data_IF_876809240510
#
_entry.id   IF_876809240510
#
_cell.length_a   1.000
_cell.length_b   1.000
_cell.length_c   1.000
_cell.angle_alpha   90.00
_cell.angle_beta   90.00
_cell.angle_gamma   90.00
#
_symmetry.space_group_name_H-M   'P 1'
#
loop_
_entity.id
_entity.type
_entity.pdbx_description
1 polymer ?
#
# COMPACT_ATOMS: atom_id res chain seq x y z
N UNK A 1 -18.24 -6.96 7.69
CA UNK A 1 -16.80 -6.04 7.44
C UNK A 1 -16.55 -4.57 7.27
N UNK A 2 -15.48 -4.61 8.27
CA UNK A 2 -15.20 -3.01 8.64
C UNK A 2 -14.51 -2.06 7.25
N UNK A 3 -15.69 -1.00 7.13
CA UNK A 3 -15.15 -0.89 5.94
C UNK A 3 -14.28 0.75 5.77
N UNK A 4 -13.65 1.60 5.17
CA UNK A 4 -12.93 2.41 5.51
C UNK A 4 -12.40 3.21 4.34
N UNK A 5 -13.44 4.31 4.26
CA UNK A 5 -13.98 5.42 3.07
C UNK A 5 -13.02 6.84 3.79
N UNK A 6 -12.42 7.15 2.23
CA UNK A 6 -11.31 8.47 2.29
C UNK A 6 -11.50 9.18 1.34
N UNK A 7 -10.67 10.32 1.14
CA UNK A 7 -10.41 10.71 -0.31
C UNK A 7 -10.29 9.90 -1.47
N UNK A 8 -8.77 9.11 -1.29
CA UNK A 8 -8.48 8.28 -2.24
C UNK A 8 -9.52 6.87 -2.71
N UNK A 9 -10.52 6.56 -1.54
CA UNK A 9 -10.98 5.63 -2.27
C UNK A 9 -12.16 4.97 -1.15
N UNK A 10 -12.23 3.58 -1.44
CA UNK A 10 -12.76 2.58 0.11
C UNK A 10 -12.04 1.47 0.04
N UNK A 11 -11.68 1.19 1.35
CA UNK A 11 -11.19 -0.42 1.54
C UNK A 11 -11.84 -1.30 1.96
N UNK A 12 -12.19 -2.26 2.09
CA UNK A 12 -12.57 -3.34 3.28
C UNK A 12 -11.98 -4.48 3.93
N UNK A 13 -11.65 -4.63 4.80
CA UNK A 13 -11.46 -5.25 5.80
C UNK A 13 -12.18 -6.51 6.19
N UNK A 14 -11.88 -7.86 6.51
CA UNK A 14 -12.72 -8.66 6.89
C UNK A 14 -12.77 -8.99 8.30
N UNK A 15 -13.86 -8.80 8.83
CA UNK A 15 -14.13 -9.11 10.55
C UNK A 15 -13.40 -10.21 11.14
N UNK A 16 -12.04 -10.69 11.67
CA UNK A 16 -12.35 -12.01 12.52
C UNK A 16 -12.78 -12.08 13.89
N UNK A 17 -13.60 -13.30 13.76
CA UNK A 17 -13.76 -13.79 15.22
C UNK A 17 -13.05 -13.50 16.42
N UNK A 18 -12.42 -13.73 16.38
CA UNK A 18 -11.12 -13.74 17.46
C UNK A 18 -10.43 -12.67 17.91
N UNK A 19 -10.59 -10.86 17.18
CA UNK A 19 -10.52 -9.63 17.40
C UNK A 19 -11.99 -8.95 17.61
N UNK A 20 -11.87 -8.05 19.13
CA UNK A 20 -12.81 -6.94 18.83
C UNK A 20 -12.62 -5.96 18.41
N UNK A 21 -13.54 -5.28 17.71
CA UNK A 21 -12.91 -3.83 17.51
C UNK A 21 -14.17 -2.91 17.88
N UNK A 22 -13.92 -2.23 18.62
CA UNK A 22 -14.65 -0.91 19.33
C UNK A 22 -14.40 0.45 18.48
N UNK A 23 -15.78 1.48 18.48
CA UNK A 23 -15.38 2.82 18.01
C UNK A 23 -15.96 3.45 19.04
N UNK A 24 -14.40 4.31 19.67
CA UNK A 24 -15.18 5.40 21.17
C UNK A 24 -14.57 6.84 20.59
N UNK A 25 -15.11 7.53 20.77
CA UNK A 25 -14.85 8.95 20.61
C UNK A 25 -14.20 9.18 19.23
N UNK A 26 -14.12 8.47 17.60
CA UNK A 26 -13.12 8.80 16.86
C UNK A 26 -12.10 8.17 16.68
N UNK A 27 -11.84 7.15 17.98
CA UNK A 27 -11.08 6.03 17.88
C UNK A 27 -11.28 4.83 18.03
N UNK A 28 -10.40 3.86 17.11
CA UNK A 28 -10.60 2.49 16.77
C UNK A 28 -9.64 1.79 17.32
N UNK A 29 -10.63 0.92 18.87
CA UNK A 29 -9.70 0.08 18.95
C UNK A 29 -9.33 -1.39 19.14
N UNK A 30 -8.63 -2.20 19.40
CA UNK A 30 -8.34 -3.06 19.11
C UNK A 30 -8.36 -4.33 20.43
N UNK A 31 -9.10 -5.29 20.63
CA UNK A 31 -8.27 -6.31 21.73
C UNK A 31 -8.60 -7.64 21.07
N UNK A 32 -7.98 -8.70 21.55
CA UNK A 32 -7.93 -9.64 21.67
C UNK A 32 -9.21 -10.35 22.48
N UNK A 33 -10.27 -11.67 21.98
CA UNK A 33 -11.37 -11.88 22.64
C UNK A 33 -11.43 -13.00 23.19
N UNK A 34 -9.67 -13.34 23.80
CA UNK A 34 -9.48 -14.40 24.26
C UNK A 34 -7.53 -14.58 24.44
N UNK A 35 -7.57 -14.90 25.60
CA UNK A 35 -5.89 -15.28 25.66
C UNK A 35 -5.06 -16.25 24.86
N UNK A 36 -5.63 -16.31 23.78
CA UNK A 36 -4.68 -17.37 22.85
C UNK A 36 -3.67 -16.58 22.27
N UNK A 37 -2.34 -17.25 21.92
CA UNK A 37 -1.56 -16.70 21.01
C UNK A 37 -1.91 -15.74 19.63
N UNK A 38 -3.16 -16.76 18.96
CA UNK A 38 -3.51 -16.55 18.14
C UNK A 38 -4.31 -15.14 18.05
N UNK A 39 -4.80 -14.70 18.99
CA UNK A 39 -6.14 -13.80 19.13
C UNK A 39 -5.37 -12.56 19.82
N UNK A 40 -3.80 -13.05 20.26
CA UNK A 40 -3.59 -11.79 20.62
C UNK A 40 -2.39 -11.52 19.45
N UNK A 41 -1.57 -12.24 18.69
CA UNK A 41 -1.29 -11.70 17.28
C UNK A 41 -2.30 -11.38 16.47
N UNK A 42 -3.57 -11.50 16.08
CA UNK A 42 -4.26 -11.20 15.55
C UNK A 42 -5.20 -10.09 15.70
N UNK A 43 -4.91 -9.16 16.87
CA UNK A 43 -5.52 -8.02 17.29
C UNK A 43 -4.35 -7.06 16.77
N UNK A 44 -2.90 -7.40 17.24
CA UNK A 44 -2.07 -6.42 16.53
C UNK A 44 -2.05 -6.51 15.37
N UNK A 45 -1.69 -7.34 14.23
CA UNK A 45 -1.86 -7.35 12.88
C UNK A 45 -3.12 -6.75 12.61
N UNK A 46 -4.33 -6.91 12.97
CA UNK A 46 -5.89 -5.77 12.62
C UNK A 46 -5.35 -4.74 13.01
N UNK A 47 -5.33 -3.97 14.08
CA UNK A 47 -5.02 -2.94 14.20
C UNK A 47 -3.96 -2.05 13.09
N UNK A 48 -2.79 -2.77 12.75
CA UNK A 48 -2.05 -2.16 11.70
C UNK A 48 -2.44 -2.32 10.62
N UNK A 49 -3.14 -3.40 10.19
CA UNK A 49 -3.78 -3.28 8.78
C UNK A 49 -5.08 -2.41 8.65
N UNK A 50 -5.29 -2.35 9.64
CA UNK A 50 -6.84 -0.95 9.57
C UNK A 50 -5.92 0.29 8.92
N UNK A 51 -5.36 0.64 10.54
CA UNK A 51 -4.47 2.12 10.11
C UNK A 51 -3.47 1.92 9.18
N UNK A 52 -3.28 1.32 8.52
CA UNK A 52 -2.38 1.31 7.02
C UNK A 52 -3.58 1.53 5.90
N UNK A 53 -5.02 0.78 6.25
CA UNK A 53 -5.84 1.32 5.30
C UNK A 53 -6.63 2.57 5.08
N UNK A 54 -6.65 3.43 6.88
CA UNK A 54 -7.38 4.54 6.41
C UNK A 54 -5.89 5.58 6.68
N UNK A 55 -4.60 5.15 6.45
CA UNK A 55 -3.38 6.17 6.20
C UNK A 55 -3.74 5.92 4.70
N UNK A 56 -4.03 5.06 3.96
CA UNK A 56 -4.28 4.82 2.21
C UNK A 56 -5.23 5.48 1.51
N UNK A 57 -6.18 5.32 2.25
CA UNK A 57 -7.85 5.95 1.87
C UNK A 57 -7.66 7.58 2.51
N UNK A 58 -6.46 8.07 3.60
CA UNK A 58 -6.43 9.22 3.34
C UNK A 58 -5.07 9.57 2.58
N UNK A 59 -3.79 9.93 3.50
CA UNK A 59 -2.84 10.51 2.65
C UNK A 59 -2.11 9.71 1.31
N UNK A 60 -2.55 8.29 1.22
CA UNK A 60 -2.17 7.13 -0.05
C UNK A 60 -0.61 6.48 0.13
N UNK A 61 -0.11 6.25 -0.68
CA UNK A 61 1.27 5.57 -0.50
C UNK A 61 2.25 5.52 -2.22
N UNK A 62 3.43 6.42 -1.21
CA UNK A 62 4.41 6.68 -1.99
C UNK A 62 5.81 5.72 -2.13
N UNK A 63 6.38 5.20 -3.29
CA UNK A 63 7.93 4.49 -2.86
C UNK A 63 8.63 4.96 -4.26
N UNK A 64 9.75 5.84 -3.67
CA UNK A 64 10.81 6.19 -4.51
C UNK A 64 11.59 5.14 -4.43
N UNK A 65 12.01 4.96 -6.03
CA UNK A 65 13.49 3.91 -6.23
C UNK A 65 13.94 5.15 -7.35
N UNK A 66 15.34 4.34 -7.35
CA UNK A 66 16.26 5.37 -7.78
C UNK A 66 17.53 4.20 -8.85
N UNK A 67 17.59 4.34 -9.52
CA UNK A 67 18.36 3.65 -10.60
C UNK A 67 19.90 3.99 -10.39
N UNK A 68 20.51 2.69 -10.42
CA UNK A 68 22.30 3.21 -10.19
C UNK A 68 22.41 2.56 -11.20
N UNK A 69 23.60 3.00 -11.90
CA UNK A 69 24.27 2.19 -13.15
C UNK A 69 24.37 3.06 -14.76
N UNK A 70 25.26 3.00 -14.61
CA UNK A 70 25.83 3.94 -16.36
C UNK A 70 24.58 3.95 -17.83
N UNK A 71 23.93 4.62 -17.88
CA UNK A 71 23.18 4.34 -18.86
C UNK A 71 21.96 4.25 -18.87
N UNK A 72 21.28 3.89 -17.03
CA UNK A 72 20.10 3.21 -16.36
C UNK A 72 18.97 4.15 -16.84
N UNK A 73 18.07 4.40 -17.02
CA UNK A 73 16.80 5.48 -17.12
C UNK A 73 15.81 4.49 -17.38
N UNK A 74 14.64 5.18 -16.69
CA UNK A 74 13.11 5.22 -16.51
C UNK A 74 12.63 5.95 -17.30
N UNK A 75 11.41 5.19 -17.94
CA UNK A 75 10.64 6.43 -19.06
C UNK A 75 9.34 6.43 -18.24
N UNK A 76 8.22 7.15 -17.53
CA UNK A 76 6.46 6.61 -17.58
C UNK A 76 5.92 7.02 -18.68
N UNK A 77 5.38 6.38 -18.94
CA UNK A 77 4.33 7.09 -20.27
C UNK A 77 2.46 5.95 -19.97
N UNK A 78 2.05 7.20 -18.99
CA UNK A 78 0.48 6.60 -19.03
C UNK A 78 0.66 5.55 -18.05
N UNK A 79 0.11 4.66 -18.10
CA UNK A 79 -0.06 3.24 -17.08
C UNK A 79 1.37 2.23 -17.01
N UNK A 80 2.46 2.77 -18.21
CA UNK A 80 3.74 1.84 -18.08
C UNK A 80 4.69 2.23 -18.45
N UNK A 81 5.38 1.48 -17.45
CA UNK A 81 6.98 2.09 -17.07
C UNK A 81 8.23 1.15 -17.79
N UNK A 82 8.91 2.00 -19.03
CA UNK A 82 9.75 1.56 -19.79
C UNK A 82 11.14 1.80 -18.95
N UNK A 83 11.68 0.29 -19.05
CA UNK A 83 13.26 0.83 -18.37
C UNK A 83 14.24 0.24 -18.94
N UNK A 84 15.18 0.94 -19.34
CA UNK A 84 16.29 0.82 -19.86
C UNK A 84 17.44 0.37 -19.13
N UNK A 85 17.54 -0.95 -18.68
CA UNK A 85 18.46 -1.41 -17.47
C UNK A 85 19.99 -2.00 -18.29
N UNK A 86 20.44 -1.57 -19.62
CA UNK A 86 21.32 -2.08 -20.50
C UNK A 86 21.44 -3.80 -20.46
N UNK A 87 19.60 -3.76 -20.44
CA UNK A 87 19.56 -5.23 -21.45
C UNK A 87 19.24 -4.61 -23.06
N UNK A 88 19.51 -6.10 -23.90
CA UNK A 88 19.66 -5.97 -25.79
C UNK A 88 18.37 -4.95 -26.03
N UNK A 89 16.64 -5.11 -25.09
CA UNK A 89 15.93 -4.65 -25.76
C UNK A 89 15.37 -4.22 -23.94
N UNK A 90 14.45 -2.93 -23.92
CA UNK A 90 13.65 -2.62 -22.97
C UNK A 90 12.97 -3.15 -22.37
N UNK A 91 12.73 -3.13 -21.14
CA UNK A 91 11.57 -3.70 -19.98
C UNK A 91 10.58 -2.55 -19.89
N UNK A 92 9.30 -3.25 -20.30
CA UNK A 92 8.37 -2.48 -20.24
C UNK A 92 7.20 -3.31 -19.20
N UNK A 93 6.76 -2.22 -18.43
CA UNK A 93 6.19 -3.17 -17.33
C UNK A 93 4.66 -2.37 -17.13
N UNK A 94 3.81 -2.85 -17.33
CA UNK A 94 2.18 -2.34 -17.29
C UNK A 94 1.78 -1.75 -15.58
N UNK A 95 1.96 -0.92 -15.23
CA UNK A 95 1.20 -0.47 -13.99
C UNK A 95 -0.39 -1.38 -13.55
N UNK A 96 -0.46 -2.20 -12.12
CA UNK A 96 -1.70 -2.33 -12.18
C UNK A 96 -2.67 -1.06 -12.19
N UNK A 97 -3.90 -1.92 -11.77
CA UNK A 97 -4.87 -0.94 -11.29
C UNK A 97 -5.23 -0.23 -10.14
N UNK A 98 -5.34 1.31 -9.75
CA UNK A 98 -4.90 2.12 -8.17
C UNK A 98 -3.49 2.13 -8.32
N UNK A 99 -2.38 1.74 -9.00
CA UNK A 99 -1.32 2.50 -8.76
C UNK A 99 -1.13 3.06 -9.98
N UNK A 100 0.22 4.46 -10.12
CA UNK A 100 0.40 5.72 -10.72
C UNK A 100 2.10 5.03 -10.41
N UNK A 101 2.37 5.83 -11.86
CA UNK A 101 4.11 5.85 -12.06
C UNK A 101 4.21 6.83 -12.42
N UNK A 102 5.17 7.91 -11.88
CA UNK A 102 5.67 8.88 -12.25
C UNK A 102 7.40 8.88 -12.28
N UNK A 103 7.93 10.00 -13.58
CA UNK A 103 9.25 9.47 -13.80
C UNK A 103 9.84 11.07 -13.42
N UNK A 104 9.90 11.57 -12.56
CA UNK A 104 10.55 12.93 -11.91
C UNK A 104 12.00 13.36 -12.48
N UNK A 105 12.49 12.10 -12.74
CA UNK A 105 13.67 12.57 -13.12
C UNK A 105 14.17 11.21 -13.99
N UNK A 106 14.80 11.29 -14.70
CA UNK A 106 15.40 9.43 -15.65
C UNK A 106 16.14 8.71 -14.75
N UNK A 107 16.46 8.84 -13.40
CA UNK A 107 16.86 7.95 -13.09
C UNK A 107 16.51 8.01 -11.43
N UNK A 108 14.84 8.25 -11.49
CA UNK A 108 14.47 8.58 -10.16
C UNK A 108 12.73 8.02 -10.56
N UNK A 109 12.15 6.66 -10.06
CA UNK A 109 10.77 6.40 -10.18
C UNK A 109 10.19 6.60 -8.79
N UNK A 110 8.58 7.19 -9.02
CA UNK A 110 8.00 7.44 -8.14
C UNK A 110 6.44 6.88 -7.97
#
# INVERSE_FOLDING_TARGET
ALVIKGKNGELSFPLYSDVAIELNDGKLTFAAKNNSKQANAMSGTARALVNNMVKGVSEGFEKKLQLIGVGYRAQAQGKVLNLSLGFSHPIVYEMPEGVSVQTPSQTEIV
#
